data_IF_888252011545
#
_entry.id   IF_888252011545
#
_cell.length_a   1.000
_cell.length_b   1.000
_cell.length_c   1.000
_cell.angle_alpha   90.00
_cell.angle_beta   90.00
_cell.angle_gamma   90.00
#
_symmetry.space_group_name_H-M   'P 1'
#
loop_
_entity.id
_entity.type
_entity.pdbx_description
1 polymer ?
#
# COMPACT_ATOMS: atom_id res chain seq x y z
N UNK A 1 25.67 49.08 5.58
CA UNK A 1 25.59 47.88 6.71
C UNK A 1 24.77 46.70 6.14
N UNK A 2 26.36 45.80 6.28
CA UNK A 2 25.79 44.58 5.48
C UNK A 2 25.34 43.77 6.71
N UNK A 3 24.08 43.67 6.96
CA UNK A 3 23.26 43.07 7.65
C UNK A 3 23.81 41.53 8.75
N UNK A 4 24.26 41.12 9.85
CA UNK A 4 24.35 40.38 10.78
C UNK A 4 23.46 39.97 10.60
N UNK A 5 22.66 39.32 9.54
CA UNK A 5 21.45 38.22 9.29
C UNK A 5 22.06 36.79 9.71
N UNK A 6 21.81 35.98 10.44
CA UNK A 6 22.16 34.76 10.80
C UNK A 6 21.93 33.72 9.58
N UNK A 7 22.54 32.88 8.89
CA UNK A 7 22.18 31.62 8.39
C UNK A 7 21.18 31.30 8.08
N UNK A 8 20.26 31.09 9.26
CA UNK A 8 18.87 30.79 9.62
C UNK A 8 17.97 31.30 9.14
N UNK A 9 18.07 32.78 9.04
CA UNK A 9 17.44 34.16 8.48
C UNK A 9 17.71 33.84 7.38
N UNK A 10 18.56 33.90 6.52
CA UNK A 10 18.44 33.86 5.51
C UNK A 10 18.19 32.29 4.58
N UNK A 11 17.91 31.30 5.19
CA UNK A 11 17.13 30.37 5.18
C UNK A 11 15.90 30.45 5.28
N UNK A 12 15.60 30.89 6.26
CA UNK A 12 13.95 31.84 6.06
C UNK A 12 13.41 32.55 5.26
N UNK A 13 14.34 33.41 4.77
CA UNK A 13 14.08 34.73 3.80
C UNK A 13 14.22 33.93 2.70
N UNK A 14 14.31 33.30 2.49
CA UNK A 14 14.99 32.45 0.96
C UNK A 14 13.49 32.08 0.26
N UNK A 15 13.06 32.46 -1.45
CA UNK A 15 12.17 32.37 -2.09
C UNK A 15 11.56 30.62 -1.88
N UNK A 16 12.86 29.79 -1.97
CA UNK A 16 12.49 28.64 -2.00
C UNK A 16 11.97 28.21 -0.75
N UNK A 17 12.09 28.75 0.28
CA UNK A 17 11.35 28.40 1.70
C UNK A 17 9.84 28.64 1.62
N UNK A 18 9.35 29.83 0.68
CA UNK A 18 8.46 30.13 1.36
C UNK A 18 7.23 28.98 0.49
N UNK A 19 5.96 28.67 1.18
CA UNK A 19 5.44 27.35 1.04
C UNK A 19 5.99 26.46 1.54
N UNK A 20 7.01 26.33 2.12
CA UNK A 20 8.17 25.17 3.10
C UNK A 20 8.73 25.52 4.27
N UNK A 21 7.84 26.34 5.16
CA UNK A 21 8.50 27.50 6.29
C UNK A 21 8.50 26.30 7.38
N UNK A 22 8.24 25.49 7.53
CA UNK A 22 8.51 24.08 8.76
C UNK A 22 9.97 23.51 8.21
N UNK A 23 10.09 23.11 7.08
CA UNK A 23 11.35 22.89 6.82
C UNK A 23 12.58 23.47 6.53
N UNK A 24 12.07 24.87 6.24
CA UNK A 24 12.74 25.86 6.31
C UNK A 24 13.60 26.09 7.53
N UNK A 25 12.67 26.09 8.49
CA UNK A 25 12.76 26.04 10.16
C UNK A 25 13.90 25.30 10.73
N UNK A 26 13.42 23.97 10.39
CA UNK A 26 13.92 22.38 10.32
C UNK A 26 15.73 22.62 10.35
N UNK A 27 15.43 22.84 9.07
CA UNK A 27 16.92 23.62 8.07
C UNK A 27 17.65 24.30 8.89
N UNK A 28 17.29 25.41 9.31
CA UNK A 28 17.66 26.60 10.00
C UNK A 28 17.92 26.13 11.46
N UNK A 29 17.51 25.34 11.86
CA UNK A 29 17.41 25.13 13.43
C UNK A 29 18.74 23.91 13.41
N UNK A 30 19.60 23.64 12.17
CA UNK A 30 20.98 22.67 12.13
C UNK A 30 22.41 23.58 12.28
N UNK A 31 23.08 23.21 13.02
CA UNK A 31 24.43 24.19 12.77
C UNK A 31 25.30 24.15 12.23
N UNK A 32 25.34 22.86 11.20
CA UNK A 32 26.19 23.09 9.64
C UNK A 32 25.32 23.32 8.69
N UNK A 33 24.15 24.07 8.72
CA UNK A 33 23.29 24.07 7.51
C UNK A 33 23.41 25.59 6.97
N UNK A 34 23.81 25.81 6.14
CA UNK A 34 23.50 27.28 5.11
C UNK A 34 22.99 27.35 4.05
N UNK A 35 22.51 28.76 4.00
CA UNK A 35 21.66 29.04 2.90
C UNK A 35 21.69 28.61 1.09
N UNK A 36 23.23 28.55 0.94
CA UNK A 36 23.60 27.61 -0.05
C UNK A 36 22.69 26.14 -0.16
N UNK A 37 23.25 25.36 1.23
CA UNK A 37 22.92 23.84 1.62
C UNK A 37 21.49 23.80 1.64
N UNK A 38 20.81 24.73 1.79
CA UNK A 38 19.34 24.61 2.25
C UNK A 38 18.40 24.77 1.10
N UNK A 39 18.49 25.71 -0.16
CA UNK A 39 18.00 25.96 -1.58
C UNK A 39 17.48 24.87 -1.85
N UNK A 40 18.79 24.02 -2.17
CA UNK A 40 18.09 22.64 -3.24
C UNK A 40 17.50 21.40 -2.39
N UNK A 41 17.57 21.61 -1.23
CA UNK A 41 16.88 20.65 -0.58
C UNK A 41 15.13 21.40 -0.07
N UNK A 42 15.24 22.53 0.04
CA UNK A 42 14.05 22.89 -0.09
C UNK A 42 13.53 23.13 -1.43
N UNK A 43 13.52 23.18 -3.00
CA UNK A 43 13.30 23.53 -4.02
C UNK A 43 13.08 21.73 -4.48
N UNK A 44 13.74 20.77 -3.55
CA UNK A 44 13.76 19.44 -4.19
C UNK A 44 12.43 18.57 -3.48
N UNK A 45 12.57 19.52 -2.39
CA UNK A 45 10.92 19.13 -1.69
C UNK A 45 9.65 19.62 -1.87
N UNK A 46 9.27 18.19 -1.41
CA UNK A 46 7.30 18.66 -2.07
C UNK A 46 6.87 19.49 -1.22
N UNK A 47 6.02 20.39 -1.40
CA UNK A 47 5.23 21.98 -0.84
C UNK A 47 4.90 20.55 -0.26
N UNK A 48 5.31 21.25 1.94
CA UNK A 48 4.09 20.68 2.14
C UNK A 48 2.77 21.29 2.58
N UNK A 49 2.77 22.71 1.82
CA UNK A 49 1.19 23.34 1.44
C UNK A 49 0.80 22.78 -0.05
N UNK A 50 1.36 21.75 -0.36
CA UNK A 50 0.63 21.51 -2.18
C UNK A 50 -1.07 21.29 -2.22
N UNK A 51 -1.62 22.46 -1.67
CA UNK A 51 -3.08 22.22 -2.00
C UNK A 51 -3.79 21.16 -1.13
N UNK A 52 -5.27 21.35 -0.87
CA UNK A 52 -5.64 20.10 -0.38
C UNK A 52 -4.79 18.19 -0.59
N UNK A 53 -4.64 17.97 0.25
CA UNK A 53 -3.87 16.52 0.44
C UNK A 53 -4.51 15.79 -0.36
N UNK A 54 -4.15 14.53 -1.00
CA UNK A 54 -4.76 13.65 -1.81
C UNK A 54 -6.19 13.24 -1.23
N UNK A 55 -6.17 12.82 0.38
CA UNK A 55 -7.15 12.60 1.55
C UNK A 55 -8.29 13.77 1.05
N UNK A 56 -7.78 15.42 1.52
CA UNK A 56 -8.61 16.07 1.10
C UNK A 56 -9.36 16.52 -0.08
N UNK A 57 -8.67 15.96 -0.87
CA UNK A 57 -9.41 16.30 -2.50
C UNK A 57 -10.26 14.67 -2.34
N UNK A 58 -9.89 13.80 -2.34
CA UNK A 58 -11.02 12.34 -1.90
C UNK A 58 -12.18 13.15 -1.14
N UNK A 59 -12.27 13.39 0.55
CA UNK A 59 -13.05 13.79 1.36
C UNK A 59 -14.17 14.54 0.44
N UNK A 60 -13.04 15.69 -0.10
CA UNK A 60 -14.31 16.89 -0.82
C UNK A 60 -15.40 16.16 -2.13
N UNK A 61 -15.47 15.17 -2.01
CA UNK A 61 -16.07 14.51 -3.44
C UNK A 61 -17.23 14.48 -2.89
N UNK A 62 -18.13 14.96 -3.59
CA UNK A 62 -19.72 14.05 -3.41
C UNK A 62 -20.02 12.62 -2.95
N UNK A 63 -19.60 11.92 -3.86
CA UNK A 63 -19.24 10.54 -3.80
C UNK A 63 -18.75 10.30 -2.58
N UNK A 64 -17.37 10.39 -1.91
CA UNK A 64 -17.39 10.38 -0.38
C UNK A 64 -18.03 10.78 0.81
N UNK A 65 -19.09 11.96 0.03
CA UNK A 65 -20.19 11.82 1.58
C UNK A 65 -21.27 10.65 1.64
N UNK A 66 -20.93 10.00 2.75
CA UNK A 66 -21.90 8.91 3.12
C UNK A 66 -20.72 7.74 3.08
N UNK A 67 -19.75 7.45 2.72
CA UNK A 67 -18.67 6.84 2.48
C UNK A 67 -17.46 7.38 2.89
N UNK A 68 -17.21 8.08 4.03
CA UNK A 68 -15.99 8.67 4.22
C UNK A 68 -15.10 7.39 5.28
N UNK A 69 -15.26 7.18 5.72
CA UNK A 69 -14.00 5.76 5.71
C UNK A 69 -13.55 4.87 5.33
N UNK A 70 -14.89 4.64 3.78
CA UNK A 70 -13.83 4.11 2.79
C UNK A 70 -12.89 5.07 1.68
N UNK A 71 -13.68 6.37 1.61
CA UNK A 71 -12.65 7.69 1.22
C UNK A 71 -11.05 7.50 2.17
N UNK A 72 -11.45 7.46 3.12
CA UNK A 72 -10.25 7.75 4.41
C UNK A 72 -8.91 6.19 4.08
N UNK A 73 -9.54 4.93 3.81
CA UNK A 73 -8.69 3.81 3.40
C UNK A 73 -8.27 3.66 2.47
N UNK A 74 -8.84 4.38 0.91
CA UNK A 74 -8.44 4.76 -0.17
C UNK A 74 -6.93 5.72 -0.10
N UNK A 75 -7.33 6.74 0.63
CA UNK A 75 -6.77 7.80 0.73
C UNK A 75 -5.13 7.18 1.24
N UNK A 76 -5.41 6.20 2.25
CA UNK A 76 -4.51 5.71 3.17
C UNK A 76 -3.66 4.91 1.84
N UNK A 77 -4.04 3.99 0.93
CA UNK A 77 -3.54 3.72 0.37
C UNK A 77 -1.95 3.68 -0.67
N UNK A 78 -1.31 3.39 -0.29
CA UNK A 78 -0.07 4.01 -1.27
C UNK A 78 -0.31 3.78 -2.99
N UNK A 79 -0.12 4.65 -4.08
CA UNK A 79 -1.07 4.41 -5.44
C UNK A 79 -2.32 4.76 -5.91
N UNK A 80 -2.59 5.37 -4.54
CA UNK A 80 -3.99 5.51 -4.93
C UNK A 80 -4.22 7.24 -5.60
N UNK A 81 -5.16 7.66 -6.55
CA UNK A 81 -5.39 8.47 -7.17
C UNK A 81 -7.13 9.14 -6.90
N UNK A 82 -7.08 10.58 -7.03
CA UNK A 82 -8.07 10.97 -6.78
C UNK A 82 -9.53 10.59 -7.91
N UNK A 83 -8.82 10.24 -9.34
CA UNK A 83 -10.51 9.61 -10.33
C UNK A 83 -10.33 7.95 -9.72
N UNK A 84 -9.00 7.33 -9.48
CA UNK A 84 -9.33 6.11 -9.14
C UNK A 84 -10.24 5.91 -7.68
N UNK A 85 -10.14 6.93 -6.43
CA UNK A 85 -10.73 6.95 -5.33
C UNK A 85 -12.36 7.36 -6.04
N UNK A 86 -12.75 8.13 -6.69
CA UNK A 86 -13.82 8.75 -6.93
C UNK A 86 -14.38 7.33 -7.74
N UNK A 87 -14.21 6.54 -9.09
CA UNK A 87 -14.15 5.32 -9.36
C UNK A 87 -14.76 4.24 -8.08
N UNK A 88 -13.92 4.32 -7.38
CA UNK A 88 -14.31 3.17 -6.51
C UNK A 88 -15.69 3.80 -5.41
N UNK A 89 -15.63 4.78 -4.88
CA UNK A 89 -16.62 5.72 -4.58
C UNK A 89 -18.07 5.42 -5.10
N UNK A 90 -17.92 6.13 -6.36
CA UNK A 90 -19.45 6.05 -7.34
C UNK A 90 -19.47 4.26 -7.38
N UNK A 91 -18.48 3.37 -7.57
CA UNK A 91 -18.83 2.12 -7.77
C UNK A 91 -19.59 1.24 -6.21
N UNK A 92 -19.11 1.72 -5.17
CA UNK A 92 -19.42 1.25 -3.89
C UNK A 92 -20.87 2.21 -3.54
N UNK A 93 -21.09 3.17 -3.87
CA UNK A 93 -22.06 4.04 -3.84
C UNK A 93 -23.29 3.04 -4.46
N UNK A 94 -22.66 2.70 -5.81
CA UNK A 94 -23.82 1.65 -6.31
C UNK A 94 -24.14 -0.03 -4.90
N UNK A 95 -25.02 0.32 -4.45
CA UNK A 95 -25.58 -1.03 -3.88
C UNK A 95 -24.39 -2.18 -4.17
N UNK A 96 -23.88 -2.83 -2.84
CA UNK A 96 -23.03 -3.93 -2.90
C UNK A 96 -23.89 -4.82 -3.76
N UNK A 97 -24.27 -5.13 -4.99
CA UNK A 97 -25.02 -6.41 -5.24
C UNK A 97 -23.51 -7.70 -4.67
N UNK A 98 -24.22 -8.12 -3.87
CA UNK A 98 -23.08 -9.22 -3.13
C UNK A 98 -22.80 -9.91 -4.26
N UNK A 99 -21.06 -10.11 -3.91
CA UNK A 99 -20.87 -11.20 -5.98
C UNK A 99 -21.71 -12.22 -5.66
N UNK A 100 -22.72 -12.25 -6.82
CA UNK A 100 -23.95 -13.15 -7.06
C UNK A 100 -24.11 -14.38 -6.11
N UNK A 101 -24.43 -14.69 -5.38
CA UNK A 101 -24.10 -15.88 -4.78
C UNK A 101 -23.63 -17.35 -5.61
N UNK A 102 -23.86 -17.27 -7.05
CA UNK A 102 -23.37 -17.91 -7.86
C UNK A 102 -22.19 -17.58 -8.22
N UNK A 103 -21.44 -16.75 -8.42
CA UNK A 103 -19.94 -16.37 -8.29
C UNK A 103 -19.04 -16.46 -7.18
N UNK A 104 -19.83 -16.56 -5.59
CA UNK A 104 -18.97 -17.38 -5.11
C UNK A 104 -19.30 -18.64 -4.83
N UNK A 105 -20.31 -19.18 -5.21
CA UNK A 105 -20.61 -21.04 -5.29
C UNK A 105 -19.35 -21.58 -6.26
N UNK A 106 -19.50 -20.55 -7.10
CA UNK A 106 -18.37 -20.87 -8.54
C UNK A 106 -16.89 -20.87 -7.98
N UNK A 107 -16.49 -19.74 -7.17
CA UNK A 107 -15.19 -19.86 -6.64
C UNK A 107 -14.65 -21.17 -5.49
N UNK A 108 -16.23 -21.24 -4.88
CA UNK A 108 -15.72 -22.10 -3.87
C UNK A 108 -15.96 -23.80 -4.46
N UNK A 109 -17.01 -24.26 -5.68
CA UNK A 109 -16.99 -25.36 -6.66
C UNK A 109 -15.32 -25.15 -7.37
N UNK A 110 -14.42 -24.37 -7.56
CA UNK A 110 -13.21 -24.50 -8.34
C UNK A 110 -12.50 -24.46 -7.50
N UNK A 111 -12.52 -24.46 -6.28
CA UNK A 111 -11.48 -24.76 -4.89
C UNK A 111 -11.84 -25.93 -4.84
N UNK A 112 -13.06 -26.48 -4.56
CA UNK A 112 -13.28 -27.62 -3.94
C UNK A 112 -13.31 -29.38 -5.20
N UNK A 113 -12.90 -28.66 -6.50
CA UNK A 113 -12.17 -29.02 -8.14
C UNK A 113 -10.81 -29.69 -7.92
N UNK A 114 -10.35 -28.16 -7.58
CA UNK A 114 -8.92 -28.06 -7.72
C UNK A 114 -8.11 -28.18 -6.33
N UNK A 115 -8.60 -28.48 -5.47
CA UNK A 115 -8.37 -28.60 -4.25
C UNK A 115 -6.57 -29.34 -4.36
N UNK A 116 -5.86 -29.30 -4.26
CA UNK A 116 -4.67 -30.04 -4.41
C UNK A 116 -4.61 -30.55 -2.87
N UNK A 117 -4.93 -32.40 -3.20
CA UNK A 117 -5.01 -33.49 -2.02
C UNK A 117 -3.62 -33.42 -1.27
N UNK A 118 -3.79 -32.82 0.17
CA UNK A 118 -2.47 -32.17 0.69
C UNK A 118 -1.29 -33.24 0.51
N UNK A 119 -0.44 -32.91 -0.22
CA UNK A 119 0.84 -33.90 -0.50
C UNK A 119 1.33 -34.65 0.72
N UNK A 120 0.87 -36.09 0.76
CA UNK A 120 1.25 -36.31 1.59
C UNK A 120 2.86 -37.17 1.81
N UNK A 121 3.37 -36.30 2.27
CA UNK A 121 4.76 -35.89 2.64
C UNK A 121 5.04 -36.92 3.90
N UNK A 122 5.15 -38.29 3.27
CA UNK A 122 6.22 -39.07 3.97
C UNK A 122 5.59 -40.50 4.01
N UNK A 123 6.15 -40.98 2.93
CA UNK A 123 7.02 -42.49 3.56
C UNK A 123 7.37 -42.97 4.95
N UNK A 124 7.15 -44.07 5.68
CA UNK A 124 7.66 -45.67 5.17
C UNK A 124 6.79 -46.41 5.85
N UNK A 125 6.48 -47.50 6.10
CA UNK A 125 6.20 -48.92 6.15
C UNK A 125 4.94 -48.68 7.17
N UNK A 126 4.39 -49.83 7.38
CA UNK A 126 4.23 -51.32 7.45
C UNK A 126 3.21 -52.15 7.24
N UNK A 127 3.25 -53.53 6.81
CA UNK A 127 2.81 -54.73 7.07
C UNK A 127 1.43 -54.88 6.45
N UNK A 128 0.74 -55.22 5.47
CA UNK A 128 0.13 -56.45 5.57
C UNK A 128 -0.78 -57.20 4.07
N UNK A 129 0.02 -57.41 2.89
CA UNK A 129 -0.49 -58.11 2.04
C UNK A 129 0.92 -58.16 0.78
N UNK A 130 2.00 -58.63 1.06
CA UNK A 130 3.40 -58.78 0.35
C UNK A 130 3.34 -59.89 0.27
N UNK A 131 2.97 -60.99 0.71
CA UNK A 131 3.43 -62.44 1.52
C UNK A 131 2.94 -63.56 0.02
N UNK A 132 2.26 -63.37 -1.02
CA UNK A 132 2.00 -63.72 -2.22
C UNK A 132 3.01 -63.52 -3.36
N UNK A 133 2.86 -62.52 -3.58
CA UNK A 133 4.02 -62.17 -4.75
C UNK A 133 5.59 -62.72 -4.75
N UNK A 134 6.13 -62.21 -3.24
CA UNK A 134 7.08 -62.95 -3.15
C UNK A 134 7.72 -64.60 -2.58
N UNK A 135 6.18 -65.34 -2.60
CA UNK A 135 6.51 -66.51 -2.72
C UNK A 135 6.71 -67.22 -3.97
N UNK A 136 6.37 -66.51 -5.23
CA UNK A 136 6.39 -67.27 -6.33
C UNK A 136 7.95 -66.77 -6.81
N UNK A 137 8.73 -65.94 -6.08
CA UNK A 137 9.57 -65.76 -6.83
C UNK A 137 11.19 -66.77 -6.36
N UNK A 138 10.42 -67.32 -5.23
CA UNK A 138 11.11 -68.63 -4.46
C UNK A 138 11.37 -69.57 -4.72
N UNK A 139 10.47 -70.33 -5.66
CA UNK A 139 9.72 -71.71 -5.78
C UNK A 139 10.83 -71.97 -7.31
N UNK A 140 11.83 -71.32 -7.75
CA UNK A 140 12.45 -72.17 -9.33
C UNK A 140 13.76 -72.64 -8.66
N UNK A 141 13.69 -73.93 -8.64
CA UNK A 141 15.36 -74.33 -8.74
C UNK A 141 15.97 -74.30 -9.72
#
# INVERSE_FOLDING_TARGET
MASTQSEADRIMACEEANGREQLAATLAAMPEMTVEKARPILAASPQADAGPSLRDQIMALDEAKGAEAQAEQLAACPGMTVESARAVLAAGSGKAEPVSASTTALFERIMANHSPAAVQGGVPQTSADGDADVKMLMAMP
#
